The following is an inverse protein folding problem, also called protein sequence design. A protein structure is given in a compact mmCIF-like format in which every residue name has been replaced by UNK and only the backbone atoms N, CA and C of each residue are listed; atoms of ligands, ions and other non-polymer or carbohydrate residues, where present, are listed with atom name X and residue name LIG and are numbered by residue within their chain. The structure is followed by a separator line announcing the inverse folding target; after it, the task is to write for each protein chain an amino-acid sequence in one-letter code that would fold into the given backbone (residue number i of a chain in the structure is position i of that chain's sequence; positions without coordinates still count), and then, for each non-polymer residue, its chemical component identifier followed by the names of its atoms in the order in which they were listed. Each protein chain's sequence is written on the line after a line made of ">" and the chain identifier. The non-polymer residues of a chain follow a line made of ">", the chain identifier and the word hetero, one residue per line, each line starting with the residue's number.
data_IF_276279331698
#
_entry.id   IF_276279331698
#
_cell.length_a   1.000
_cell.length_b   1.000
_cell.length_c   1.000
_cell.angle_alpha   90.00
_cell.angle_beta   90.00
_cell.angle_gamma   90.00
#
_symmetry.space_group_name_H-M   'P 1'
#
loop_
_entity.id
_entity.type
_entity.pdbx_description
1 polymer ?
#
# COMPACT_ATOMS: atom_id res chain seq x y z
N UNK A 1 -28.71 -16.46 -48.15
CA UNK A 1 -28.46 -16.96 -46.49
C UNK A 1 -27.02 -16.93 -46.35
N UNK A 2 -25.77 -16.97 -47.25
CA UNK A 2 -24.64 -17.30 -46.59
C UNK A 2 -23.88 -15.56 -46.48
N UNK A 3 -24.53 -14.38 -47.06
CA UNK A 3 -24.49 -13.18 -46.36
C UNK A 3 -24.59 -12.17 -45.03
N UNK A 4 -25.90 -13.50 -44.39
CA UNK A 4 -26.03 -13.33 -43.44
C UNK A 4 -25.33 -14.12 -42.44
N UNK A 5 -25.29 -14.98 -42.39
CA UNK A 5 -24.00 -15.75 -41.64
C UNK A 5 -23.05 -15.30 -41.37
N UNK A 6 -22.63 -14.56 -42.63
CA UNK A 6 -21.02 -13.81 -42.44
C UNK A 6 -21.31 -12.45 -41.90
N UNK A 7 -22.25 -11.85 -41.78
CA UNK A 7 -22.14 -10.46 -40.70
C UNK A 7 -22.08 -11.25 -39.35
N UNK A 8 -23.28 -12.10 -39.42
CA UNK A 8 -23.15 -12.38 -37.82
C UNK A 8 -22.36 -12.64 -37.18
N UNK A 9 -21.25 -13.54 -37.67
CA UNK A 9 -19.92 -13.52 -37.62
C UNK A 9 -18.93 -12.82 -37.04
N UNK A 10 -19.06 -11.82 -37.79
CA UNK A 10 -18.35 -10.59 -37.63
C UNK A 10 -18.58 -9.46 -36.58
N UNK A 11 -20.08 -9.98 -36.44
CA UNK A 11 -20.77 -9.23 -35.52
C UNK A 11 -20.27 -9.90 -34.01
N UNK A 12 -20.20 -10.91 -34.19
CA UNK A 12 -19.80 -12.33 -32.94
C UNK A 12 -18.58 -11.68 -32.77
N UNK A 13 -17.47 -11.84 -33.47
CA UNK A 13 -16.06 -11.61 -33.06
C UNK A 13 -15.71 -10.49 -32.44
N UNK A 14 -16.62 -9.23 -33.04
CA UNK A 14 -15.95 -7.62 -32.14
C UNK A 14 -16.79 -7.82 -31.30
N UNK A 15 -18.18 -8.38 -30.60
CA UNK A 15 -18.10 -8.71 -28.91
C UNK A 15 -17.09 -9.07 -28.28
N UNK A 16 -16.16 -10.52 -29.08
CA UNK A 16 -15.27 -11.39 -27.99
C UNK A 16 -13.89 -10.36 -27.75
N UNK A 17 -14.03 -9.43 -28.62
CA UNK A 17 -12.44 -8.36 -28.72
C UNK A 17 -13.18 -7.47 -28.02
N UNK A 18 -14.52 -7.00 -27.51
CA UNK A 18 -14.44 -5.78 -26.64
C UNK A 18 -14.06 -5.48 -25.42
N UNK A 19 -14.31 -7.26 -25.00
CA UNK A 19 -14.05 -7.43 -23.41
C UNK A 19 -13.34 -7.39 -22.02
N UNK A 20 -12.17 -6.63 -22.93
CA UNK A 20 -11.16 -6.20 -21.46
C UNK A 20 -10.55 -4.74 -21.81
N UNK A 21 -11.37 -3.92 -21.36
CA UNK A 21 -11.38 -2.61 -20.79
C UNK A 21 -10.78 -2.15 -19.04
N UNK A 22 -11.32 -3.10 -18.82
CA UNK A 22 -11.08 -3.37 -16.62
C UNK A 22 -9.86 -3.38 -16.10
N UNK A 23 -8.30 -3.26 -17.11
CA UNK A 23 -7.96 -3.23 -16.30
C UNK A 23 -6.92 -2.35 -15.14
N UNK A 24 -7.40 -2.60 -14.10
CA UNK A 24 -6.39 -2.18 -13.72
C UNK A 24 -4.98 -1.34 -13.55
N UNK A 25 -4.53 -0.51 -14.50
CA UNK A 25 -3.13 -0.26 -14.89
C UNK A 25 -2.46 -0.22 -13.76
N UNK A 26 -1.22 -0.85 -13.73
CA UNK A 26 -0.12 -0.83 -12.74
C UNK A 26 0.18 0.51 -12.61
N UNK A 27 0.61 1.26 -13.34
CA UNK A 27 0.75 2.28 -14.05
C UNK A 27 0.24 3.69 -13.42
N UNK A 28 -1.01 3.37 -12.77
CA UNK A 28 -2.44 4.30 -12.34
C UNK A 28 -2.38 4.00 -10.93
N UNK A 29 -1.96 2.73 -10.36
CA UNK A 29 -1.68 2.43 -9.04
C UNK A 29 -0.82 3.26 -7.99
N UNK A 30 -1.02 4.26 -6.90
CA UNK A 30 -0.14 4.45 -6.02
C UNK A 30 0.09 3.61 -5.15
N UNK A 31 1.35 2.72 -5.13
CA UNK A 31 2.26 2.03 -5.09
C UNK A 31 2.83 2.12 -3.35
N UNK A 32 2.37 1.38 -2.80
CA UNK A 32 2.44 2.38 -0.94
C UNK A 32 3.89 0.71 -0.89
N UNK A 33 4.74 1.25 -0.19
CA UNK A 33 5.89 0.07 0.10
C UNK A 33 6.51 0.29 1.19
N UNK A 34 5.63 1.53 2.45
CA UNK A 34 6.41 1.43 3.69
C UNK A 34 4.42 2.41 4.24
N UNK A 35 4.79 1.73 5.56
CA UNK A 35 3.65 2.37 6.25
C UNK A 35 4.50 2.51 7.65
N UNK A 36 4.14 3.67 8.26
CA UNK A 36 4.02 3.86 9.95
C UNK A 36 2.86 4.49 10.19
N UNK A 37 2.94 3.33 11.75
CA UNK A 37 2.04 3.88 13.13
C UNK A 37 2.62 4.32 13.57
N UNK A 38 2.27 5.71 13.85
CA UNK A 38 2.67 6.65 15.12
C UNK A 38 1.89 7.04 15.91
N UNK A 39 1.95 6.94 17.26
CA UNK A 39 1.32 7.95 18.47
C UNK A 39 1.88 9.56 18.21
N UNK A 40 0.52 9.97 17.82
CA UNK A 40 0.42 11.87 18.28
C UNK A 40 -0.39 12.26 19.34
N UNK A 41 -0.14 12.71 20.49
CA UNK A 41 -0.41 13.11 21.00
C UNK A 41 -2.25 12.07 21.27
N UNK A 42 -1.70 10.56 21.74
CA UNK A 42 -3.19 10.02 21.85
C UNK A 42 -3.55 9.67 20.91
N UNK A 43 -3.32 10.13 20.11
CA UNK A 43 -3.83 8.97 18.41
C UNK A 43 -3.16 8.82 17.57
N UNK A 44 -3.41 7.61 16.89
CA UNK A 44 -2.74 6.86 15.89
C UNK A 44 -2.86 7.37 14.39
N UNK A 45 -1.74 7.90 14.41
CA UNK A 45 -1.25 8.56 12.70
C UNK A 45 -0.47 7.39 11.37
N UNK A 46 -1.13 7.44 10.53
CA UNK A 46 -0.57 6.67 9.73
C UNK A 46 0.26 7.01 8.39
N UNK A 47 1.42 6.43 8.59
CA UNK A 47 1.60 7.57 7.11
C UNK A 47 1.98 6.57 6.15
N UNK A 48 1.91 6.53 5.17
CA UNK A 48 1.65 5.95 3.78
C UNK A 48 3.12 6.59 2.92
N UNK A 49 3.71 5.57 2.75
CA UNK A 49 5.08 6.44 1.78
C UNK A 49 4.93 5.28 0.57
N UNK A 50 4.73 6.53 -0.64
CA UNK A 50 4.21 5.90 -1.93
C UNK A 50 6.09 5.85 -2.93
N UNK A 51 5.97 5.00 -3.71
CA UNK A 51 6.73 4.99 -4.86
C UNK A 51 6.37 5.60 -5.82
N UNK A 52 6.97 7.17 -6.69
CA UNK A 52 6.16 7.64 -7.42
C UNK A 52 7.48 7.60 -8.33
N UNK A 53 8.40 7.88 -8.01
CA UNK A 53 9.45 7.38 -9.34
C UNK A 53 10.94 7.18 -8.16
N UNK A 54 11.52 6.08 -8.77
CA UNK A 54 13.37 5.61 -8.10
C UNK A 54 13.80 6.55 -7.16
N UNK A 55 13.12 7.95 -6.85
CA UNK A 55 13.81 8.81 -6.33
C UNK A 55 12.69 9.59 -5.29
N UNK A 56 11.37 9.62 -5.77
CA UNK A 56 10.85 10.64 -4.78
C UNK A 56 9.78 10.02 -4.33
N UNK A 57 10.04 10.04 -3.11
CA UNK A 57 9.04 9.33 -1.98
C UNK A 57 7.63 10.39 -1.45
N UNK A 58 6.31 10.12 -1.82
CA UNK A 58 5.43 11.15 -1.79
C UNK A 58 5.10 9.91 -0.23
N UNK A 59 4.45 11.08 0.95
CA UNK A 59 3.94 10.51 1.58
C UNK A 59 2.72 10.96 2.42
N UNK A 60 1.63 10.15 2.65
CA UNK A 60 0.28 10.62 2.74
C UNK A 60 -0.02 10.48 4.54
N UNK A 61 -0.62 11.51 5.20
CA UNK A 61 -0.52 10.85 6.80
C UNK A 61 -2.08 10.64 6.85
N UNK A 62 -2.80 10.04 7.44
CA UNK A 62 -4.02 9.68 8.52
C UNK A 62 -3.89 9.15 9.58
N UNK A 63 -5.29 10.03 10.05
CA UNK A 63 -5.63 9.71 11.17
C UNK A 63 -6.51 8.97 11.57
N UNK A 64 -6.21 7.90 12.61
CA UNK A 64 -7.58 6.50 12.22
C UNK A 64 -6.81 5.48 13.48
N UNK A 65 -8.18 5.12 14.20
CA UNK A 65 -8.12 3.69 14.69
C UNK A 65 -7.40 2.31 14.17
N UNK A 66 -7.22 2.24 12.87
CA UNK A 66 -6.72 0.92 12.55
C UNK A 66 -5.96 1.21 11.34
N UNK A 67 -5.11 0.42 11.10
CA UNK A 67 -4.48 0.33 9.45
C UNK A 67 -5.50 0.41 8.36
N UNK A 68 -6.83 -0.52 8.54
CA UNK A 68 -7.44 -1.17 7.47
C UNK A 68 -8.48 0.82 7.21
N UNK A 69 -9.16 1.15 8.38
CA UNK A 69 -9.81 2.35 8.41
C UNK A 69 -8.63 3.36 7.92
N UNK A 70 -7.62 3.37 8.10
CA UNK A 70 -6.74 4.69 7.33
C UNK A 70 -6.31 4.42 5.71
N UNK A 71 -6.56 2.79 5.28
CA UNK A 71 -6.58 2.82 4.37
C UNK A 71 -7.63 3.28 3.67
N UNK A 72 -8.60 3.18 4.25
CA UNK A 72 -9.99 3.65 3.18
C UNK A 72 -9.70 5.19 3.52
N UNK A 73 -9.89 6.16 4.14
CA UNK A 73 -9.67 7.37 4.56
C UNK A 73 -8.66 7.39 3.48
N UNK A 74 -7.53 7.48 3.40
CA UNK A 74 -6.45 7.66 2.34
C UNK A 74 -6.60 7.36 0.80
N UNK A 75 -7.28 6.36 0.56
CA UNK A 75 -8.07 6.04 -0.84
C UNK A 75 -9.08 6.95 -1.14
N UNK A 76 -10.16 7.51 -0.13
CA UNK A 76 -11.51 8.69 0.05
C UNK A 76 -10.92 9.77 -0.51
N UNK A 77 -9.73 10.44 0.78
CA UNK A 77 -9.22 11.63 0.48
C UNK A 77 -7.98 12.23 -0.26
N UNK A 78 -7.29 11.02 -0.57
CA UNK A 78 -6.27 11.76 -1.14
C UNK A 78 -5.81 10.46 -2.53
N UNK A 79 -6.15 9.41 -2.30
CA UNK A 79 -5.29 8.60 -3.13
C UNK A 79 -6.16 7.47 -3.67
N UNK A 80 -7.22 7.42 -5.07
CA UNK A 80 -8.06 6.81 -4.73
C UNK A 80 -7.48 5.32 -5.19
N UNK A 81 -6.68 5.08 -5.95
CA UNK A 81 -5.52 3.90 -6.47
C UNK A 81 -4.43 3.85 -5.69
N UNK A 82 -4.57 3.88 -4.23
CA UNK A 82 -3.90 3.44 -3.44
C UNK A 82 -3.33 1.97 -3.16
N UNK A 83 -2.61 1.36 -3.16
CA UNK A 83 -2.14 -0.28 -2.76
C UNK A 83 -1.23 -0.86 -1.91
N UNK A 84 -1.85 -1.38 -1.10
CA UNK A 84 -0.68 -2.17 -0.24
C UNK A 84 0.38 -3.43 -1.36
N UNK A 85 -0.45 -3.97 -2.00
CA UNK A 85 0.12 -4.88 -2.58
C UNK A 85 1.65 -5.18 -2.98
N UNK A 86 2.55 -4.08 -2.76
CA UNK A 86 3.95 -3.83 -2.26
C UNK A 86 4.54 -3.56 -1.49
N UNK A 87 3.44 -3.31 0.09
CA UNK A 87 4.15 -3.33 1.17
C UNK A 87 4.99 -4.11 1.56
N UNK A 88 6.23 -3.57 1.75
CA UNK A 88 7.64 -3.89 2.49
C UNK A 88 7.84 -4.25 3.98
N UNK A 89 7.56 -2.96 3.96
CA UNK A 89 7.95 -2.57 5.59
C UNK A 89 6.70 -2.09 6.45
N UNK A 90 6.19 -2.61 7.88
CA UNK A 90 5.23 -2.10 8.16
C UNK A 90 6.24 -1.76 9.36
N UNK A 91 6.38 -0.37 10.07
CA UNK A 91 6.66 0.37 11.53
C UNK A 91 6.12 0.97 12.27
N UNK A 92 5.80 0.72 13.18
CA UNK A 92 5.12 0.26 14.57
C UNK A 92 5.77 1.48 15.68
N UNK A 93 4.90 2.41 16.36
CA UNK A 93 5.79 3.05 17.17
C UNK A 93 5.60 2.40 18.59
N UNK A 94 6.39 2.22 19.37
CA UNK A 94 6.41 1.16 20.48
C UNK A 94 5.88 2.05 21.49
N UNK A 95 5.19 3.05 21.16
CA UNK A 95 4.15 3.39 22.05
C UNK A 95 2.50 3.30 22.16
N UNK A 96 2.20 2.49 20.85
CA UNK A 96 0.96 2.14 20.26
C UNK A 96 0.33 1.09 21.70
N UNK A 97 -0.50 1.09 21.60
CA UNK A 97 -1.32 -0.27 22.63
C UNK A 97 -1.22 -1.33 21.32
N UNK A 98 -0.84 -2.61 22.82
CA UNK A 98 -1.19 -4.09 21.82
C UNK A 98 -2.22 -4.41 21.21
N UNK A 99 -3.55 -3.99 21.29
CA UNK A 99 -4.58 -3.84 20.67
C UNK A 99 -4.81 -3.36 18.82
N UNK A 100 -4.05 -1.90 19.11
CA UNK A 100 -4.06 -1.99 17.71
C UNK A 100 -3.10 -2.39 17.17
N UNK A 101 -1.95 -2.78 17.24
CA UNK A 101 -1.06 -3.71 16.81
C UNK A 101 -1.36 -5.21 16.58
N UNK A 102 -2.45 -6.11 17.29
CA UNK A 102 -3.04 -7.10 16.97
C UNK A 102 -3.82 -7.22 15.44
N UNK A 103 -5.18 -5.23 15.83
CA UNK A 103 -5.63 -5.72 14.75
C UNK A 103 -4.96 -5.18 13.64
N UNK A 104 -3.84 -4.10 13.36
CA UNK A 104 -2.76 -4.21 11.90
C UNK A 104 -2.37 -5.18 11.26
N UNK A 105 -1.57 -6.42 12.40
CA UNK A 105 -1.20 -7.54 11.85
C UNK A 105 -2.32 -8.29 11.71
N UNK A 106 -3.32 -8.32 12.15
CA UNK A 106 -4.46 -9.52 11.46
C UNK A 106 -4.43 -8.91 10.37
N UNK A 107 -4.77 -7.68 10.02
CA UNK A 107 -5.40 -7.05 8.67
C UNK A 107 -4.37 -7.85 7.72
N UNK A 108 -3.05 -6.93 8.35
CA UNK A 108 -2.06 -7.66 7.10
C UNK A 108 -1.96 -8.79 6.67
N UNK A 109 -2.40 -9.72 7.78
CA UNK A 109 -1.88 -10.89 7.53
C UNK A 109 -2.61 -12.09 6.58
N UNK A 110 -4.28 -11.10 6.19
CA UNK A 110 -5.29 -11.93 6.11
C UNK A 110 -5.97 -11.04 4.69
N UNK A 111 -5.08 -9.62 4.31
CA UNK A 111 -5.85 -9.45 3.47
C UNK A 111 -5.10 -9.68 2.47
N UNK A 112 -5.62 -10.43 1.41
CA UNK A 112 -4.86 -11.14 -0.19
C UNK A 112 -4.48 -9.84 -1.05
N UNK A 113 -4.47 -8.88 -0.82
CA UNK A 113 -4.61 -7.47 -1.77
C UNK A 113 -3.07 -7.34 -0.92
N UNK A 114 -2.91 -7.52 0.08
CA UNK A 114 -1.00 -7.21 0.70
C UNK A 114 -0.44 -8.02 0.23
N UNK A 115 1.08 -7.59 0.08
CA UNK A 115 2.16 -8.65 0.08
C UNK A 115 2.70 -9.16 1.24
N UNK A 116 2.78 -10.77 0.74
CA UNK A 116 2.95 -11.55 1.90
C UNK A 116 4.19 -11.79 2.64
N UNK A 117 4.98 -10.72 1.97
CA UNK A 117 6.73 -10.91 2.20
C UNK A 117 6.89 -9.36 3.00
N UNK A 118 5.70 -8.63 3.56
CA UNK A 118 5.36 -7.44 4.34
C UNK A 118 6.23 -7.95 6.03
N UNK A 119 7.16 -6.60 6.02
CA UNK A 119 8.00 -7.08 7.61
C UNK A 119 7.08 -6.07 8.09
N UNK A 120 7.11 -6.48 9.95
CA UNK A 120 6.49 -5.97 10.77
C UNK A 120 7.84 -5.82 11.48
N UNK A 121 8.12 -4.20 12.01
CA UNK A 121 9.32 -3.80 12.92
C UNK A 121 8.58 -2.47 14.11
N UNK A 122 9.00 -3.36 15.65
CA UNK A 122 9.13 -1.92 16.29
C UNK A 122 10.02 -0.67 16.05
N UNK A 123 9.74 0.60 16.25
CA UNK A 123 10.38 1.43 16.50
C UNK A 123 10.10 2.36 17.44
N UNK A 124 10.76 3.38 17.82
CA UNK A 124 11.07 4.65 19.09
C UNK A 124 9.88 5.76 18.20
N UNK A 125 9.30 6.68 18.52
CA UNK A 125 8.30 7.68 17.96
C UNK A 125 9.53 8.81 17.53
N UNK A 126 11.01 8.83 17.97
CA UNK A 126 12.03 10.20 16.86
C UNK A 126 12.49 9.48 15.70
N UNK A 127 12.59 7.91 15.91
CA UNK A 127 12.91 7.41 14.59
C UNK A 127 11.86 7.73 13.09
N UNK A 128 10.59 7.59 13.78
CA UNK A 128 9.76 7.59 12.79
C UNK A 128 9.32 8.56 12.33
N UNK A 129 9.48 9.80 13.27
CA UNK A 129 9.15 11.32 12.75
C UNK A 129 11.14 11.85 11.83
N UNK A 130 11.95 10.91 12.02
CA UNK A 130 13.17 11.25 10.96
C UNK A 130 12.67 10.43 9.74
N UNK A 131 11.92 9.47 9.63
CA UNK A 131 11.50 9.33 8.16
C UNK A 131 10.93 10.19 7.65
N UNK A 132 9.58 11.03 8.72
CA UNK A 132 8.97 11.78 7.84
C UNK A 132 9.46 12.92 6.97
N UNK A 133 10.98 13.22 7.68
CA UNK A 133 12.02 13.94 7.18
C UNK A 133 12.52 13.64 6.15
N UNK A 134 13.25 12.85 6.41
CA UNK A 134 14.42 12.40 5.84
C UNK A 134 14.04 11.03 5.19
N UNK A 135 13.44 11.09 3.87
CA UNK A 135 13.46 9.85 2.93
C UNK A 135 14.42 8.97 2.28
N UNK A 136 15.76 9.29 2.59
CA UNK A 136 16.82 8.61 2.68
C UNK A 136 17.01 7.54 4.04
N UNK A 137 16.76 8.03 4.74
CA UNK A 137 16.74 7.03 6.36
C UNK A 137 15.87 6.15 6.36
N UNK A 138 14.34 6.57 5.91
CA UNK A 138 13.54 5.43 5.01
C UNK A 138 14.32 4.31 4.11
N UNK A 139 15.08 4.73 3.20
CA UNK A 139 15.72 3.69 2.02
C UNK A 139 16.69 3.19 3.15
N UNK A 140 17.35 3.64 3.94
CA UNK A 140 18.66 2.89 4.55
C UNK A 140 18.31 1.36 5.38
N UNK A 141 17.15 2.25 6.38
CA UNK A 141 16.35 1.29 6.93
C UNK A 141 16.00 -0.20 6.41
N UNK A 142 15.18 0.28 5.52
CA UNK A 142 14.79 -1.04 4.30
C UNK A 142 15.69 -2.19 4.10
N UNK A 143 16.81 -1.16 3.38
CA UNK A 143 17.91 -1.67 2.86
C UNK A 143 18.48 -2.76 4.06
N UNK A 144 18.84 -2.29 5.31
CA UNK A 144 19.36 -3.10 6.18
C UNK A 144 18.66 -4.33 6.97
N UNK A 145 17.31 -3.71 7.04
CA UNK A 145 16.13 -5.28 7.32
C UNK A 145 16.35 -6.18 6.48
N UNK A 146 16.17 -5.66 4.59
CA UNK A 146 16.82 -6.60 4.13
C UNK A 146 17.88 -7.91 3.94
N UNK A 147 19.25 -6.86 4.11
CA UNK A 147 20.09 -7.48 4.37
C UNK A 147 20.25 -8.50 5.36
N UNK A 148 19.52 -8.11 6.52
CA UNK A 148 19.62 -9.01 8.21
C UNK A 148 18.99 -10.42 7.49
N UNK A 149 17.80 -10.53 6.98
CA UNK A 149 17.53 -11.61 5.92
C UNK A 149 18.30 -12.16 5.09
N UNK A 150 19.61 -11.89 4.40
CA UNK A 150 20.50 -12.74 3.79
C UNK A 150 21.60 -13.49 4.45
N UNK A 151 21.39 -13.67 5.72
CA UNK A 151 22.34 -13.82 6.50
C UNK A 151 21.56 -15.14 7.41
#
# INVERSE_FOLDING_TARGET
>A
MIKKIFLLSILAVILILGGCTNSNRIDTSSLVQTVTAENKSGKTVYNFYLLKNREDVQGVSVEAESLEKAVILAKKAYIPMLTLSKLELYLIDSNLGEKNLKTDINYISKASKISPLTYAAFSDTKTLQLFSKDKEALRKVKEHIVHLKNK
#
